data_IF_571373694826
#
_entry.id   IF_571373694826
#
_cell.length_a   1.000
_cell.length_b   1.000
_cell.length_c   1.000
_cell.angle_alpha   90.00
_cell.angle_beta   90.00
_cell.angle_gamma   90.00
#
_symmetry.space_group_name_H-M   'P 1'
#
loop_
_entity.id
_entity.type
_entity.pdbx_description
1 polymer ?
#
# COMPACT_ATOMS: atom_id res chain seq x y z
N UNK A 1 43.15 45.36 17.80
CA UNK A 1 42.66 46.75 17.50
C UNK A 1 42.25 46.98 16.19
N UNK A 2 40.46 46.96 16.45
CA UNK A 2 39.80 48.31 16.32
C UNK A 2 40.07 49.32 15.80
N UNK A 3 38.88 49.33 14.73
CA UNK A 3 37.87 50.59 14.30
C UNK A 3 37.27 50.09 13.17
N UNK A 4 36.26 49.81 12.87
CA UNK A 4 35.20 51.13 13.29
C UNK A 4 34.69 52.01 12.40
N UNK A 5 33.18 51.72 11.81
CA UNK A 5 32.70 53.05 10.83
C UNK A 5 32.37 53.27 10.00
N UNK A 6 31.31 53.01 9.12
CA UNK A 6 30.38 53.83 8.81
C UNK A 6 29.15 53.08 7.47
N UNK A 7 27.84 52.83 7.89
CA UNK A 7 26.38 54.03 8.41
C UNK A 7 25.71 53.36 7.03
N UNK A 8 24.44 52.29 7.38
CA UNK A 8 23.60 52.76 7.66
C UNK A 8 22.62 53.53 6.26
N UNK A 9 21.64 52.42 5.68
CA UNK A 9 20.88 52.83 4.91
C UNK A 9 19.63 51.99 4.93
N UNK A 10 18.57 52.54 6.38
CA UNK A 10 17.36 51.65 6.43
C UNK A 10 16.36 53.06 6.02
N UNK A 11 15.37 52.70 5.08
CA UNK A 11 14.25 53.68 4.78
C UNK A 11 13.29 52.99 3.80
N UNK A 12 12.27 52.08 3.57
CA UNK A 12 10.75 52.70 4.10
C UNK A 12 10.42 53.27 2.67
N UNK A 13 8.98 53.02 2.82
CA UNK A 13 8.13 53.02 1.94
C UNK A 13 7.58 52.65 0.74
N UNK A 14 6.21 51.74 0.11
CA UNK A 14 4.55 52.51 0.89
C UNK A 14 3.95 51.41 0.80
N UNK A 15 2.96 50.91 1.00
CA UNK A 15 1.57 50.15 0.90
C UNK A 15 1.10 51.71 0.54
N UNK A 16 0.50 51.22 -0.87
CA UNK A 16 -0.84 52.32 -1.12
C UNK A 16 -1.21 51.62 -2.63
N UNK A 17 -2.36 51.22 -2.46
CA UNK A 17 -3.54 51.39 -3.30
C UNK A 17 -3.26 51.88 -5.10
N UNK A 18 -4.10 50.50 -5.55
CA UNK A 18 -4.73 50.82 -6.49
C UNK A 18 -5.99 49.84 -6.81
N UNK A 19 -6.90 50.60 -6.61
CA UNK A 19 -8.40 50.45 -6.73
C UNK A 19 -9.35 51.43 -8.46
N UNK A 20 -9.64 50.70 -9.11
CA UNK A 20 -10.45 51.27 -10.11
C UNK A 20 -10.33 50.30 -11.39
N UNK A 21 -11.70 50.03 -12.03
CA UNK A 21 -12.84 50.16 -12.14
C UNK A 21 -13.11 48.85 -13.35
N UNK A 22 -14.60 48.03 -12.87
CA UNK A 22 -15.17 47.76 -14.14
C UNK A 22 -16.35 46.93 -13.49
N UNK A 23 -17.60 47.17 -13.02
CA UNK A 23 -18.95 47.03 -12.13
C UNK A 23 -19.47 46.89 -13.72
N UNK A 24 -19.81 45.86 -13.60
CA UNK A 24 -20.91 45.24 -14.74
C UNK A 24 -22.35 44.57 -14.16
N UNK A 25 -23.50 45.33 -12.79
CA UNK A 25 -24.20 44.41 -12.16
C UNK A 25 -25.59 44.32 -13.40
N UNK A 26 -25.81 43.27 -13.29
CA UNK A 26 -27.22 42.49 -14.11
C UNK A 26 -28.29 42.38 -12.51
N UNK A 27 -29.29 43.31 -12.46
CA UNK A 27 -30.01 43.55 -12.07
C UNK A 27 -31.06 42.37 -11.45
N UNK A 28 -31.33 41.92 -10.20
CA UNK A 28 -32.82 41.36 -9.80
C UNK A 28 -34.41 41.49 -10.69
N UNK A 29 -34.85 41.34 -11.16
CA UNK A 29 -36.41 41.40 -10.63
C UNK A 29 -36.90 40.07 -10.15
N UNK A 30 -37.44 40.74 -8.74
CA UNK A 30 -38.97 40.34 -8.21
C UNK A 30 -39.93 40.58 -9.17
N UNK A 31 -40.86 39.72 -9.28
CA UNK A 31 -42.24 40.06 -9.52
C UNK A 31 -43.20 38.67 -8.47
N UNK A 32 -43.46 39.94 -7.73
CA UNK A 32 -44.62 39.32 -6.77
C UNK A 32 -46.09 39.71 -7.20
N UNK A 33 -47.17 38.82 -7.36
CA UNK A 33 -48.27 38.90 -8.27
C UNK A 33 -49.03 38.34 -6.37
N UNK A 34 -49.57 38.60 -5.75
CA UNK A 34 -51.08 38.65 -4.70
C UNK A 34 -52.16 38.16 -5.99
N UNK A 35 -52.27 37.10 -5.52
CA UNK A 35 -54.23 36.95 -5.54
C UNK A 35 -55.20 36.14 -4.58
N UNK A 36 -56.01 36.37 -3.70
CA UNK A 36 -56.86 35.75 -3.13
C UNK A 36 -57.77 34.53 -3.25
N UNK A 37 -57.21 33.62 -2.03
CA UNK A 37 -58.18 32.36 -1.67
C UNK A 37 -59.37 32.47 -2.49
N UNK A 38 -59.38 30.81 -2.88
CA UNK A 38 -60.76 30.25 -2.64
C UNK A 38 -61.07 28.45 -2.06
N UNK A 39 -61.87 28.05 -1.26
CA UNK A 39 -61.11 27.18 -0.46
C UNK A 39 -62.43 26.18 -1.32
N UNK A 40 -61.70 24.51 -1.36
CA UNK A 40 -62.33 23.67 -1.30
C UNK A 40 -61.93 23.02 -0.98
N UNK A 41 -62.88 21.94 0.34
CA UNK A 41 -62.32 20.73 0.81
C UNK A 41 -61.75 19.63 -0.20
N UNK A 42 -60.75 19.13 0.65
CA UNK A 42 -60.40 17.70 0.23
C UNK A 42 -60.40 16.88 1.62
N UNK A 43 -61.40 15.89 1.05
CA UNK A 43 -62.53 14.82 1.89
C UNK A 43 -60.74 13.60 2.29
N UNK A 44 -61.12 13.23 3.63
CA UNK A 44 -59.64 12.04 4.25
C UNK A 44 -60.27 11.23 3.29
N UNK A 45 -59.26 10.39 3.02
CA UNK A 45 -59.59 8.82 2.77
C UNK A 45 -59.37 7.88 3.89
N UNK A 46 -60.33 6.76 3.88
CA UNK A 46 -60.37 5.90 5.06
C UNK A 46 -58.96 5.43 6.09
N UNK A 47 -58.97 4.92 6.87
CA UNK A 47 -57.72 4.40 7.86
C UNK A 47 -58.10 3.23 7.39
N UNK A 48 -56.91 2.15 6.69
CA UNK A 48 -57.32 0.60 6.34
C UNK A 48 -56.71 0.07 7.70
N UNK A 49 -56.93 -0.89 8.40
CA UNK A 49 -56.47 -1.72 9.10
C UNK A 49 -55.33 -2.46 9.06
N UNK A 50 -54.09 -2.40 9.90
CA UNK A 50 -52.79 -2.99 10.14
C UNK A 50 -53.27 -4.31 9.72
N UNK A 51 -52.39 -5.21 9.34
CA UNK A 51 -52.15 -6.64 9.57
C UNK A 51 -50.34 -6.98 10.19
N UNK A 52 -49.75 -7.26 10.70
CA UNK A 52 -48.30 -7.24 10.97
C UNK A 52 -48.18 -8.78 9.95
N UNK A 53 -47.32 -8.42 8.81
CA UNK A 53 -46.76 -9.43 7.67
C UNK A 53 -45.20 -9.69 8.73
N UNK A 54 -45.49 -10.70 9.61
CA UNK A 54 -44.08 -11.36 9.75
C UNK A 54 -43.56 -12.25 8.36
N UNK A 55 -42.91 -11.41 7.58
CA UNK A 55 -42.16 -11.10 6.37
C UNK A 55 -41.08 -11.65 6.82
N UNK A 56 -40.46 -12.67 7.00
CA UNK A 56 -38.97 -13.16 7.51
C UNK A 56 -38.00 -12.34 6.36
N UNK A 57 -37.17 -11.29 7.20
CA UNK A 57 -36.33 -10.86 6.78
C UNK A 57 -35.53 -11.84 6.15
N UNK A 58 -35.36 -12.21 4.97
CA UNK A 58 -34.65 -12.82 3.97
C UNK A 58 -33.18 -12.54 4.01
N UNK A 59 -32.74 -12.31 5.01
CA UNK A 59 -30.83 -11.63 4.66
C UNK A 59 -30.67 -12.38 3.64
N UNK A 60 -30.19 -11.78 3.01
CA UNK A 60 -29.53 -11.59 1.19
C UNK A 60 -27.88 -12.21 1.83
N UNK A 61 -28.15 -13.66 1.96
CA UNK A 61 -27.49 -15.10 2.35
C UNK A 61 -26.56 -14.94 0.84
N UNK A 62 -26.00 -13.74 0.68
CA UNK A 62 -25.37 -13.63 -0.76
C UNK A 62 -24.78 -15.51 -0.89
N UNK A 63 -25.28 -16.05 -1.65
CA UNK A 63 -25.06 -17.05 -2.16
C UNK A 63 -23.66 -17.09 -2.71
N UNK A 64 -22.26 -17.03 -2.32
CA UNK A 64 -21.22 -17.77 -3.15
C UNK A 64 -21.26 -18.71 -2.69
N UNK A 65 -21.78 -19.24 -3.67
CA UNK A 65 -21.22 -20.86 -5.03
C UNK A 65 -19.92 -20.74 -4.44
N UNK A 66 -19.45 -21.71 -3.41
CA UNK A 66 -18.27 -21.67 -2.49
C UNK A 66 -16.84 -22.16 -3.57
N UNK A 67 -16.78 -21.30 -4.65
CA UNK A 67 -15.85 -20.99 -5.82
C UNK A 67 -14.29 -21.91 -4.88
N UNK A 68 -14.24 -22.79 -5.00
CA UNK A 68 -12.83 -23.16 -4.75
C UNK A 68 -11.82 -22.34 -4.51
N UNK A 69 -10.79 -22.63 -3.12
CA UNK A 69 -10.42 -21.58 -2.70
C UNK A 69 -8.91 -21.51 -4.03
N UNK A 70 -8.33 -22.28 -4.58
CA UNK A 70 -7.60 -21.74 -5.60
C UNK A 70 -7.88 -21.36 -6.82
N UNK A 71 -9.39 -21.43 -6.81
CA UNK A 71 -9.69 -20.20 -8.62
C UNK A 71 -10.12 -18.95 -7.39
N UNK A 72 -9.76 -18.90 -6.35
CA UNK A 72 -10.25 -17.20 -5.75
C UNK A 72 -8.56 -16.53 -5.72
N UNK A 73 -8.85 -15.44 -5.75
CA UNK A 73 -7.62 -14.72 -5.25
C UNK A 73 -7.12 -14.96 -3.63
N UNK A 74 -5.67 -15.03 -3.31
CA UNK A 74 -5.08 -15.49 -2.17
C UNK A 74 -5.58 -14.71 -1.48
N UNK A 75 -5.77 -13.29 -1.23
CA UNK A 75 -6.26 -12.40 -0.02
C UNK A 75 -7.78 -12.49 -0.19
N UNK A 76 -8.90 -12.99 -0.75
CA UNK A 76 -10.28 -13.46 -0.17
C UNK A 76 -10.16 -15.17 0.73
N UNK A 77 -9.09 -15.56 -0.02
CA UNK A 77 -9.26 -16.77 0.63
C UNK A 77 -8.82 -17.20 2.08
N UNK A 78 -7.57 -16.05 2.51
CA UNK A 78 -7.30 -15.77 3.90
C UNK A 78 -8.56 -14.81 3.97
N UNK A 79 -9.46 -14.14 3.90
CA UNK A 79 -10.25 -13.52 4.68
C UNK A 79 -11.23 -14.56 5.22
N UNK A 80 -11.50 -15.54 4.02
CA UNK A 80 -12.53 -16.48 3.96
C UNK A 80 -12.40 -17.58 5.88
N UNK A 81 -10.31 -17.90 5.49
CA UNK A 81 -10.29 -18.77 6.76
C UNK A 81 -9.71 -18.08 7.75
N UNK A 82 -9.83 -16.46 7.95
CA UNK A 82 -9.76 -15.70 8.93
C UNK A 82 -11.42 -15.50 9.40
N UNK A 83 -11.90 -15.47 9.02
CA UNK A 83 -13.48 -15.56 9.51
C UNK A 83 -13.68 -17.04 9.67
N UNK A 84 -13.46 -18.29 9.48
CA UNK A 84 -13.77 -19.62 9.99
C UNK A 84 -12.96 -19.67 10.90
N UNK A 85 -12.10 -19.55 11.36
CA UNK A 85 -11.00 -19.60 12.09
C UNK A 85 -9.93 -18.45 13.03
N UNK A 86 -10.67 -17.51 13.60
CA UNK A 86 -10.23 -16.40 13.80
C UNK A 86 -8.74 -16.58 14.68
N UNK A 87 -9.01 -17.36 15.82
CA UNK A 87 -7.84 -17.45 16.77
C UNK A 87 -7.05 -18.52 16.76
N UNK A 88 -6.88 -19.18 15.33
CA UNK A 88 -5.93 -20.33 15.30
C UNK A 88 -4.53 -19.70 14.71
N UNK A 89 -3.87 -20.49 15.75
CA UNK A 89 -1.86 -20.11 15.34
C UNK A 89 -1.63 -20.60 14.14
N UNK A 90 -0.90 -19.77 13.52
CA UNK A 90 -0.36 -20.00 12.38
C UNK A 90 1.35 -19.74 11.95
N UNK A 91 2.06 -18.85 12.28
CA UNK A 91 3.27 -18.23 12.30
C UNK A 91 3.56 -17.78 13.61
N UNK A 92 5.09 -18.25 14.17
CA UNK A 92 5.90 -17.53 14.84
C UNK A 92 6.94 -17.27 14.07
N UNK A 93 7.57 -15.89 14.44
CA UNK A 93 8.49 -15.34 14.12
C UNK A 93 9.71 -15.33 15.23
N UNK A 94 10.56 -15.90 15.20
CA UNK A 94 11.60 -15.57 16.30
C UNK A 94 12.59 -14.56 16.61
N UNK A 95 12.80 -13.70 15.24
CA UNK A 95 13.40 -12.43 15.42
C UNK A 95 12.92 -11.47 16.09
N UNK A 96 11.52 -11.34 16.65
CA UNK A 96 10.65 -10.52 16.87
C UNK A 96 9.84 -10.89 18.06
N UNK A 97 10.00 -12.32 18.33
CA UNK A 97 9.09 -13.00 19.24
C UNK A 97 7.48 -12.87 19.66
N UNK A 98 6.99 -12.55 17.33
CA UNK A 98 5.89 -12.17 17.08
C UNK A 98 4.93 -13.56 17.31
N UNK A 99 4.12 -13.31 17.70
CA UNK A 99 2.71 -14.75 16.69
C UNK A 99 2.14 -14.40 16.43
N UNK A 100 1.63 -14.85 15.10
CA UNK A 100 -0.01 -14.32 14.41
C UNK A 100 -0.77 -15.23 14.50
N UNK A 101 -1.98 -14.89 14.67
CA UNK A 101 -3.46 -15.76 14.65
C UNK A 101 -3.79 -15.54 13.34
N UNK A 102 -4.91 -15.88 12.33
CA UNK A 102 -4.90 -16.22 10.98
C UNK A 102 -5.33 -14.44 10.70
N UNK A 103 -6.35 -14.32 12.14
CA UNK A 103 -6.98 -12.69 12.43
C UNK A 103 -5.95 -11.40 12.03
N UNK A 104 -4.59 -11.84 12.92
CA UNK A 104 -4.05 -10.52 12.94
C UNK A 104 -3.14 -10.90 11.18
N UNK A 105 -2.65 -11.84 10.29
CA UNK A 105 -2.21 -11.60 8.94
C UNK A 105 -3.55 -11.33 8.34
N UNK A 106 -4.56 -11.29 8.14
CA UNK A 106 -5.45 -11.07 7.77
C UNK A 106 -5.65 -9.31 7.75
N UNK A 107 -5.64 -9.07 8.93
CA UNK A 107 -6.08 -7.50 9.56
C UNK A 107 -5.06 -7.00 9.24
N UNK A 108 -3.65 -7.09 9.21
CA UNK A 108 -2.73 -5.86 8.71
C UNK A 108 -2.19 -6.48 7.05
N UNK A 109 -3.08 -7.58 6.58
CA UNK A 109 -2.26 -7.65 5.19
C UNK A 109 -3.73 -6.79 4.46
N UNK A 110 -5.20 -6.44 4.99
CA UNK A 110 -6.01 -5.61 4.70
C UNK A 110 -5.51 -3.96 4.62
N UNK A 111 -5.51 -3.95 5.92
CA UNK A 111 -4.95 -2.44 6.39
C UNK A 111 -3.31 -2.13 5.19
N UNK A 112 -2.60 -2.84 5.42
CA UNK A 112 -1.35 -2.33 4.14
C UNK A 112 -2.16 -2.60 2.75
N UNK A 113 -3.23 -3.20 2.22
CA UNK A 113 -3.68 -3.09 0.93
C UNK A 113 -4.80 -1.82 0.89
N UNK A 114 -5.63 -1.38 2.15
CA UNK A 114 -5.93 0.00 1.96
C UNK A 114 -5.20 0.77 1.94
N UNK A 115 -3.87 0.86 2.34
CA UNK A 115 -3.23 2.24 2.17
C UNK A 115 -2.19 2.02 1.00
N UNK A 116 -1.91 0.96 0.37
CA UNK A 116 -1.43 1.32 -0.87
C UNK A 116 -2.50 1.79 -1.78
N UNK A 117 -3.96 1.54 -1.19
CA UNK A 117 -4.99 1.89 -2.57
C UNK A 117 -5.42 3.85 -2.48
N UNK A 118 -5.44 4.11 -0.92
CA UNK A 118 -5.25 5.38 -0.78
C UNK A 118 -3.70 6.08 -0.86
N UNK A 119 -2.88 5.61 -1.20
CA UNK A 119 -1.97 6.24 -1.53
C UNK A 119 -1.87 6.71 -3.37
N UNK A 120 -2.61 5.81 -3.80
CA UNK A 120 -2.96 6.06 -5.17
C UNK A 120 -2.56 5.44 -6.08
N UNK A 121 -2.26 4.08 -5.56
CA UNK A 121 -1.74 2.95 -6.64
C UNK A 121 -3.00 2.18 -7.05
N UNK A 122 -2.30 1.78 -8.37
CA UNK A 122 -3.73 0.73 -9.27
C UNK A 122 -3.16 -0.34 -9.42
N UNK A 123 -3.97 -1.27 -9.48
CA UNK A 123 -3.99 -3.04 -9.49
C UNK A 123 -3.24 -2.79 -11.02
N UNK A 124 -2.27 -3.31 -11.11
CA UNK A 124 -1.27 -3.79 -12.22
C UNK A 124 0.02 -2.67 -12.02
N UNK A 125 -0.04 -2.58 -10.65
CA UNK A 125 1.15 -1.36 -10.15
C UNK A 125 2.36 -2.56 -9.73
N UNK A 126 3.83 -2.22 -9.84
CA UNK A 126 4.78 -3.08 -9.52
C UNK A 126 5.81 -2.94 -8.27
N UNK A 127 5.31 -3.56 -7.17
CA UNK A 127 6.01 -3.73 -5.97
C UNK A 127 7.44 -4.39 -6.24
N UNK A 128 8.49 -3.96 -5.55
CA UNK A 128 10.38 -4.31 -5.34
C UNK A 128 9.88 -4.42 -4.09
N UNK A 129 10.44 -5.43 -3.64
CA UNK A 129 10.25 -5.75 -2.33
C UNK A 129 12.03 -6.26 -2.28
N UNK A 130 12.86 -6.07 -1.04
CA UNK A 130 14.09 -5.78 -0.73
C UNK A 130 14.36 -6.70 0.24
N UNK A 131 13.04 -7.28 1.29
CA UNK A 131 13.06 -7.27 2.50
C UNK A 131 13.41 -9.13 2.54
N UNK A 132 14.28 -9.36 3.53
CA UNK A 132 14.10 -11.33 4.08
C UNK A 132 13.24 -12.05 4.01
N UNK A 133 12.93 -13.08 3.75
CA UNK A 133 11.55 -13.99 3.91
C UNK A 133 11.32 -14.48 4.98
N UNK A 134 12.73 -14.24 6.11
CA UNK A 134 12.34 -14.03 7.51
C UNK A 134 11.34 -13.65 8.31
N UNK A 135 11.34 -12.06 7.14
CA UNK A 135 10.57 -11.08 7.85
C UNK A 135 9.28 -11.04 7.74
N UNK A 136 8.02 -10.64 9.22
CA UNK A 136 6.94 -11.04 9.30
C UNK A 136 6.46 -9.97 7.87
N UNK A 137 6.59 -8.50 7.70
CA UNK A 137 6.75 -7.94 7.38
C UNK A 137 6.47 -8.32 5.64
N UNK A 138 6.71 -9.18 4.97
CA UNK A 138 7.06 -9.89 3.31
C UNK A 138 6.23 -10.70 3.42
N UNK A 139 5.75 -11.22 4.38
CA UNK A 139 4.44 -12.36 4.33
C UNK A 139 3.20 -11.17 4.20
N UNK A 140 2.93 -10.02 5.18
CA UNK A 140 1.84 -9.32 5.06
C UNK A 140 1.79 -8.09 3.36
N UNK A 141 3.38 -7.82 3.33
CA UNK A 141 3.05 -7.75 1.44
C UNK A 141 2.59 -8.55 0.39
N UNK A 142 3.01 -9.45 0.61
CA UNK A 142 2.52 -10.91 -0.05
C UNK A 142 0.88 -10.97 -0.15
N UNK A 143 0.10 -10.82 0.67
CA UNK A 143 -1.23 -11.07 0.88
C UNK A 143 -2.05 -9.95 0.94
N UNK A 144 -1.16 -8.57 0.89
CA UNK A 144 -1.73 -7.41 0.64
C UNK A 144 -1.29 -6.86 -1.03
N UNK A 145 -0.37 -7.57 -1.93
CA UNK A 145 -0.64 -7.17 -3.15
C UNK A 145 -1.57 -8.24 -3.67
N UNK A 146 -1.70 -9.47 -3.05
CA UNK A 146 -3.01 -10.11 -3.94
C UNK A 146 -4.27 -9.95 -3.28
N UNK A 147 -4.45 -8.77 -2.84
CA UNK A 147 -5.78 -8.24 -2.32
C UNK A 147 -5.95 -6.53 -3.11
N UNK A 148 -4.95 -6.11 -3.25
CA UNK A 148 -4.68 -5.19 -4.09
C UNK A 148 -4.78 -5.07 -5.24
N UNK A 149 -4.38 -5.98 -5.79
CA UNK A 149 -3.98 -7.03 -7.40
C UNK A 149 -2.98 -5.79 -7.91
N UNK A 150 -1.53 -6.14 -6.99
CA UNK A 150 -0.13 -5.73 -7.18
C UNK A 150 0.48 -6.97 -7.80
N UNK A 151 1.50 -6.09 -8.28
CA UNK A 151 2.61 -7.52 -8.96
C UNK A 151 3.60 -7.38 -7.79
N UNK A 152 4.19 -8.20 -7.24
CA UNK A 152 5.12 -8.23 -5.97
C UNK A 152 6.69 -8.61 -6.75
N UNK A 153 7.59 -8.35 -7.22
CA UNK A 153 8.87 -8.63 -7.70
C UNK A 153 9.93 -8.75 -5.74
N UNK A 154 10.61 -9.90 -5.90
CA UNK A 154 11.24 -10.24 -4.60
C UNK A 154 12.62 -10.25 -4.95
N UNK A 155 13.57 -8.99 -4.69
CA UNK A 155 14.90 -8.99 -4.77
C UNK A 155 15.35 -9.81 -3.49
N UNK A 156 16.30 -10.75 -3.95
CA UNK A 156 16.82 -11.66 -2.75
C UNK A 156 17.90 -10.97 -1.62
N UNK A 157 17.45 -10.70 -0.24
CA UNK A 157 18.43 -9.79 -0.01
C UNK A 157 19.48 -10.54 0.73
N UNK A 158 20.30 -11.48 -0.25
CA UNK A 158 21.47 -12.21 0.22
C UNK A 158 21.84 -11.33 0.91
N UNK A 159 22.48 -11.65 2.41
CA UNK A 159 23.34 -10.44 3.24
C UNK A 159 24.71 -11.16 3.08
N UNK A 160 24.95 -12.43 2.42
CA UNK A 160 26.51 -12.42 2.20
C UNK A 160 27.22 -11.73 0.96
N UNK A 161 26.25 -11.63 0.15
CA UNK A 161 26.48 -10.88 -1.28
C UNK A 161 26.83 -9.16 -0.41
N UNK A 162 25.42 -9.00 0.20
CA UNK A 162 25.73 -7.47 0.43
C UNK A 162 27.01 -6.85 1.43
N UNK A 163 27.07 -7.92 2.24
CA UNK A 163 28.29 -7.95 2.83
C UNK A 163 29.80 -7.93 2.04
N UNK A 164 30.07 -9.22 1.04
CA UNK A 164 31.37 -8.98 0.50
C UNK A 164 31.64 -8.16 -0.49
N UNK A 165 29.91 -7.82 -1.20
CA UNK A 165 30.53 -6.63 -2.33
C UNK A 165 29.24 -5.62 -2.36
N UNK A 166 29.61 -4.71 -1.46
CA UNK A 166 28.08 -3.65 -1.59
C UNK A 166 27.82 -2.64 -2.58
N UNK A 167 29.05 -3.04 -3.92
CA UNK A 167 29.07 -2.37 -5.23
C UNK A 167 27.55 -2.98 -6.18
N UNK A 168 28.15 -4.87 -5.68
CA UNK A 168 26.96 -5.56 -6.48
C UNK A 168 25.61 -5.82 -6.14
N UNK A 169 25.56 -5.22 -4.52
CA UNK A 169 24.37 -5.18 -4.13
C UNK A 169 23.58 -3.98 -4.80
N UNK A 170 24.18 -2.65 -5.07
CA UNK A 170 23.61 -1.60 -5.49
C UNK A 170 23.41 -1.88 -7.23
N UNK A 171 24.88 -2.67 -7.80
CA UNK A 171 23.91 -2.64 -9.55
C UNK A 171 22.80 -3.71 -9.41
N UNK A 172 22.81 -4.59 -8.65
CA UNK A 172 21.95 -5.64 -8.64
C UNK A 172 20.26 -4.80 -8.14
N UNK A 173 20.16 -3.77 -7.10
CA UNK A 173 19.22 -3.17 -7.03
C UNK A 173 18.80 -2.18 -8.09
N UNK A 174 20.05 -1.32 -8.75
CA UNK A 174 19.88 -0.62 -10.34
C UNK A 174 19.09 -1.63 -11.22
N UNK A 175 19.96 -2.13 -11.53
CA UNK A 175 18.82 -3.53 -12.63
C UNK A 175 17.61 -3.79 -12.67
N UNK A 176 17.44 -4.40 -10.93
CA UNK A 176 15.79 -4.86 -10.81
C UNK A 176 15.17 -3.50 -10.77
N UNK A 177 15.78 -1.82 -10.52
CA UNK A 177 14.19 -1.14 -10.74
C UNK A 177 14.16 -0.88 -12.11
N UNK A 178 15.58 -0.75 -12.79
CA UNK A 178 15.31 -0.56 -14.38
C UNK A 178 13.94 -1.69 -15.40
N UNK A 179 14.50 -2.98 -14.55
CA UNK A 179 14.13 -3.93 -15.43
C UNK A 179 12.66 -4.37 -14.97
N UNK A 180 12.12 -3.90 -13.46
CA UNK A 180 10.72 -3.95 -13.27
C UNK A 180 9.73 -2.77 -13.10
N UNK A 181 10.37 -1.64 -13.43
CA UNK A 181 9.98 -0.42 -13.17
C UNK A 181 8.89 -0.30 -12.00
N UNK A 182 9.35 -0.48 -10.88
CA UNK A 182 8.88 -0.69 -9.60
C UNK A 182 7.95 0.84 -9.76
N UNK A 183 7.24 1.06 -8.72
CA UNK A 183 6.74 2.13 -8.53
C UNK A 183 6.62 2.37 -6.85
N UNK A 184 6.77 1.14 -6.21
CA UNK A 184 7.30 1.28 -4.63
C UNK A 184 8.79 0.24 -4.76
N UNK A 185 9.31 0.59 -3.96
CA UNK A 185 10.48 -0.05 -3.40
C UNK A 185 10.22 0.16 -1.64
N UNK A 186 10.73 -1.13 -1.45
CA UNK A 186 10.53 -1.61 0.53
C UNK A 186 11.54 -2.36 0.59
N UNK A 187 12.36 -1.35 1.32
CA UNK A 187 13.78 -2.03 1.61
C UNK A 187 14.00 -2.32 3.14
N UNK A 188 14.90 -2.91 4.00
CA UNK A 188 14.86 -3.11 5.27
C UNK A 188 15.62 -2.36 5.51
N UNK A 189 15.92 -1.80 7.02
CA UNK A 189 16.48 -0.84 7.33
C UNK A 189 18.43 -1.29 7.89
N UNK A 190 18.66 -1.90 8.39
CA UNK A 190 19.96 -3.12 8.45
C UNK A 190 19.66 -4.43 8.57
N UNK A 191 20.75 -5.12 8.24
CA UNK A 191 20.90 -6.20 8.09
C UNK A 191 21.86 -6.97 8.33
N UNK A 192 22.63 -7.90 9.41
CA UNK A 192 23.49 -8.51 9.43
C UNK A 192 24.92 -7.47 9.29
N UNK A 193 24.36 -6.23 9.69
CA UNK A 193 26.17 -5.40 9.77
C UNK A 193 25.86 -4.48 8.31
N UNK A 194 24.88 -4.80 7.76
CA UNK A 194 25.13 -4.20 6.33
C UNK A 194 23.48 -2.91 6.14
N UNK A 195 24.33 -1.50 6.36
CA UNK A 195 23.13 -0.84 6.38
C UNK A 195 22.29 -0.94 4.74
N UNK A 196 21.11 -0.65 4.85
CA UNK A 196 20.76 -1.16 3.16
C UNK A 196 20.00 0.08 3.08
N UNK A 197 19.93 0.97 3.90
CA UNK A 197 19.87 2.92 3.42
C UNK A 197 20.41 2.90 2.42
N UNK A 198 21.40 3.24 3.11
CA UNK A 198 23.24 3.44 2.32
C UNK A 198 23.00 3.06 1.17
N UNK A 199 22.54 2.03 0.69
CA UNK A 199 22.89 1.00 -0.08
C UNK A 199 21.47 1.89 -1.55
N UNK A 200 20.84 1.87 -0.60
CA UNK A 200 19.69 2.73 -1.44
C UNK A 200 19.88 4.24 -1.57
N UNK A 201 20.72 4.83 -1.21
CA UNK A 201 21.37 6.34 -1.31
C UNK A 201 22.25 6.07 -2.24
N UNK A 202 23.15 5.22 -2.46
CA UNK A 202 23.77 5.07 -3.45
C UNK A 202 23.58 4.48 -4.81
N UNK A 203 22.18 4.16 -4.57
CA UNK A 203 21.67 3.79 -6.16
C UNK A 203 20.87 4.91 -6.24
N UNK A 204 19.71 5.47 -5.60
CA UNK A 204 18.79 6.67 -5.84
C UNK A 204 19.42 7.82 -4.85
N UNK A 205 20.12 8.55 -5.20
CA UNK A 205 20.70 10.10 -4.30
C UNK A 205 20.03 10.43 -4.17
N UNK A 206 19.04 11.02 -4.94
CA UNK A 206 18.01 12.04 -4.51
C UNK A 206 17.14 12.06 -3.09
N UNK A 207 16.93 10.55 -2.79
CA UNK A 207 16.36 10.08 -1.36
C UNK A 207 16.92 11.05 -0.45
N UNK A 208 18.67 11.34 -0.39
CA UNK A 208 19.05 12.17 0.55
C UNK A 208 18.34 13.50 0.35
N UNK A 209 18.11 13.96 -0.68
CA UNK A 209 17.53 15.66 -0.69
C UNK A 209 16.23 15.85 -0.58
N UNK A 210 15.51 14.70 -0.81
CA UNK A 210 14.08 14.85 -0.90
C UNK A 210 13.50 15.11 0.53
N UNK A 211 12.53 16.58 0.34
CA UNK A 211 11.92 16.80 1.86
C UNK A 211 10.97 16.68 1.84
N UNK A 212 10.18 15.93 2.53
CA UNK A 212 8.60 15.82 2.26
C UNK A 212 7.85 16.98 3.04
N UNK A 213 8.22 17.66 3.69
CA UNK A 213 7.56 19.20 4.07
C UNK A 213 7.05 19.60 2.93
N UNK A 214 7.72 19.95 1.93
CA UNK A 214 7.20 20.51 0.79
C UNK A 214 5.78 20.21 -0.20
N UNK A 215 5.45 18.91 0.70
CA UNK A 215 4.35 18.01 0.12
C UNK A 215 4.22 17.36 -1.63
N UNK A 216 5.72 17.57 -1.91
CA UNK A 216 5.39 17.09 -2.98
C UNK A 216 5.39 15.46 -3.22
N UNK A 217 5.18 14.59 -4.17
CA UNK A 217 5.42 13.08 -4.62
C UNK A 217 7.06 13.35 -4.68
N UNK A 218 7.55 11.90 -4.43
CA UNK A 218 8.47 11.81 -4.60
C UNK A 218 8.70 11.18 -6.19
N UNK A 219 10.17 12.10 -6.59
CA UNK A 219 10.24 12.00 -7.95
C UNK A 219 11.97 11.91 -8.38
N UNK A 220 12.35 10.39 -8.95
CA UNK A 220 13.56 10.64 -9.50
C UNK A 220 13.98 10.51 -11.17
N UNK A 221 14.78 11.16 -11.61
CA UNK A 221 14.79 11.21 -13.37
C UNK A 221 15.43 10.05 -13.36
N UNK A 222 16.08 9.72 -12.65
CA UNK A 222 16.76 8.43 -13.54
C UNK A 222 16.08 6.75 -13.48
N UNK A 223 14.77 7.15 -12.35
CA UNK A 223 13.67 6.16 -12.32
C UNK A 223 12.27 6.44 -12.26
N UNK A 224 11.87 7.04 -13.60
CA UNK A 224 10.53 7.67 -13.60
C UNK A 224 9.13 7.39 -12.78
N UNK A 225 9.16 5.90 -12.89
CA UNK A 225 8.29 4.67 -12.06
C UNK A 225 7.96 5.00 -10.30
N UNK A 226 9.49 5.12 -10.18
CA UNK A 226 9.53 5.05 -9.00
C UNK A 226 8.88 6.49 -7.75
N UNK A 227 7.84 6.33 -7.00
CA UNK A 227 7.41 6.96 -6.64
C UNK A 227 6.94 7.08 -4.52
N UNK A 228 6.89 5.79 -4.47
CA UNK A 228 7.49 5.16 -2.89
C UNK A 228 8.31 4.38 -2.41
N UNK A 229 9.30 5.20 -2.69
CA UNK A 229 10.53 4.32 -1.19
C UNK A 229 10.39 4.02 -0.03
N UNK A 230 10.03 3.18 0.24
CA UNK A 230 9.77 2.75 1.43
C UNK A 230 10.71 1.86 2.58
N UNK A 231 10.84 1.70 3.50
CA UNK A 231 11.47 1.56 4.47
C UNK A 231 11.07 0.97 5.57
N UNK A 232 11.46 -0.61 6.14
CA UNK A 232 10.74 -1.56 7.27
C UNK A 232 11.34 -0.97 8.83
N UNK A 233 12.19 0.32 8.94
CA UNK A 233 13.03 0.76 9.83
C UNK A 233 11.95 1.27 11.11
N UNK A 234 12.19 1.54 12.34
CA UNK A 234 11.40 2.04 13.43
C UNK A 234 11.46 4.12 13.60
N UNK A 235 12.92 4.37 13.06
CA UNK A 235 12.97 5.70 13.18
C UNK A 235 12.63 6.45 11.81
N UNK A 236 12.15 7.74 11.75
CA UNK A 236 11.57 8.29 10.79
C UNK A 236 12.39 10.04 11.03
N UNK A 237 13.28 10.14 11.83
CA UNK A 237 14.21 11.07 11.84
C UNK A 237 15.36 10.98 10.83
N UNK A 238 16.29 9.77 11.00
CA UNK A 238 17.53 9.48 10.62
C UNK A 238 17.31 8.98 8.79
N UNK A 239 15.60 8.79 8.25
CA UNK A 239 15.94 8.29 6.69
C UNK A 239 15.11 9.75 6.12
N UNK A 240 15.43 11.00 6.55
CA UNK A 240 14.63 11.83 5.50
C UNK A 240 14.91 11.53 4.16
N UNK A 241 13.40 11.35 3.72
CA UNK A 241 13.44 11.24 2.25
C UNK A 241 12.25 9.53 1.77
N UNK A 242 12.55 8.89 2.96
CA UNK A 242 11.85 7.20 2.78
C UNK A 242 10.55 7.53 3.56
N UNK A 243 9.67 7.09 2.95
CA UNK A 243 8.20 6.14 4.01
C UNK A 243 8.72 5.20 4.86
N UNK A 244 8.18 5.27 5.74
CA UNK A 244 7.99 3.95 6.84
C UNK A 244 7.25 3.01 6.16
N UNK A 245 7.13 1.69 6.67
CA UNK A 245 6.10 0.84 5.80
C UNK A 245 5.34 0.92 6.46
N UNK A 246 5.09 1.14 8.32
CA UNK A 246 3.84 1.12 9.03
C UNK A 246 3.08 2.38 8.69
N UNK A 247 3.30 3.43 8.15
CA UNK A 247 2.67 4.17 7.66
C UNK A 247 1.84 3.82 6.53
N UNK A 248 2.12 3.39 5.94
CA UNK A 248 0.97 2.56 4.56
C UNK A 248 -0.42 1.43 5.40
N UNK A 249 0.08 1.04 7.06
CA UNK A 249 -0.73 0.47 7.62
C UNK A 249 -2.26 1.03 7.70
N UNK A 250 -3.31 1.13 6.77
CA UNK A 250 -4.59 2.12 7.11
C UNK A 250 -5.60 1.02 7.18
N UNK A 251 -5.68 0.67 8.54
CA UNK A 251 -7.25 0.02 8.94
C UNK A 251 -8.68 0.83 8.92
N UNK A 252 -9.13 0.61 7.60
CA UNK A 252 -10.36 1.05 6.96
C UNK A 252 -11.52 0.31 6.90
N UNK A 253 -11.24 -1.10 6.96
CA UNK A 253 -11.40 -2.05 7.03
C UNK A 253 -12.90 -1.84 5.55
N UNK A 254 -12.34 -1.08 4.02
CA UNK A 254 -13.34 -0.16 3.44
C UNK A 254 -12.68 -0.78 1.96
N UNK A 255 -11.75 -1.87 2.57
CA UNK A 255 -10.71 -2.27 0.70
C UNK A 255 -11.92 -2.28 -0.17
N UNK A 256 -12.98 -3.58 -0.16
CA UNK A 256 -13.84 -3.44 -1.28
C UNK A 256 -14.42 -2.16 -1.97
N UNK A 257 -14.63 -1.12 -1.46
CA UNK A 257 -14.85 0.30 -1.77
C UNK A 257 -13.79 0.91 -2.09
N UNK A 258 -12.91 1.10 -1.78
CA UNK A 258 -11.40 1.43 -2.65
C UNK A 258 -11.30 0.69 -3.72
N UNK A 259 -11.44 -1.12 -3.94
CA UNK A 259 -11.22 -1.52 -5.35
C UNK A 259 -12.62 -1.61 -6.36
N UNK A 260 -13.50 -0.85 -5.75
CA UNK A 260 -14.39 -0.71 -6.72
C UNK A 260 -14.22 0.61 -7.04
N UNK A 261 -13.74 1.90 -5.81
CA UNK A 261 -13.07 3.11 -6.55
C UNK A 261 -11.91 3.48 -7.83
N UNK A 262 -11.26 1.91 -7.68
CA UNK A 262 -10.21 1.99 -8.80
C UNK A 262 -11.06 1.63 -10.24
N UNK A 263 -12.37 1.12 -10.67
CA UNK A 263 -12.99 0.61 -11.58
C UNK A 263 -12.17 -0.81 -12.34
N UNK A 264 -11.65 -1.20 -11.19
CA UNK A 264 -11.24 -2.72 -11.56
C UNK A 264 -12.49 -3.95 -11.30
N UNK A 265 -12.30 -4.81 -12.01
CA UNK A 265 -13.13 -5.80 -12.21
C UNK A 265 -12.46 -6.99 -10.89
N UNK A 266 -13.40 -7.44 -10.42
CA UNK A 266 -12.86 -8.82 -9.22
C UNK A 266 -11.52 -9.30 -9.23
N UNK A 267 -10.88 -8.97 -8.64
CA UNK A 267 -9.65 -9.55 -8.65
C UNK A 267 -9.96 -11.17 -8.55
N UNK A 268 -9.73 -11.76 -9.74
CA UNK A 268 -9.89 -13.25 -9.84
C UNK A 268 -8.59 -14.03 -9.63
N UNK A 269 -8.52 -15.54 -9.49
CA UNK A 269 -7.00 -15.87 -9.75
C UNK A 269 -6.47 -16.06 -10.72
N UNK A 270 -6.69 -15.58 -11.94
CA UNK A 270 -5.69 -15.18 -12.72
C UNK A 270 -5.02 -13.74 -12.94
N UNK A 271 -5.35 -13.01 -11.62
CA UNK A 271 -4.41 -11.82 -11.83
C UNK A 271 -2.83 -12.34 -11.44
N UNK A 272 -2.00 -11.25 -11.70
CA UNK A 272 -0.89 -11.50 -12.04
C UNK A 272 -0.36 -10.92 -10.23
N UNK A 273 0.68 -11.78 -9.24
CA UNK A 273 0.78 -11.64 -8.50
C UNK A 273 2.23 -11.32 -7.96
N UNK A 274 3.01 -12.43 -8.80
CA UNK A 274 4.20 -12.63 -8.36
C UNK A 274 5.47 -12.65 -9.71
N UNK A 275 6.56 -11.56 -9.77
CA UNK A 275 7.36 -11.65 -10.66
C UNK A 275 7.92 -12.32 -10.33
N UNK A 276 8.79 -13.53 -11.07
CA UNK A 276 10.10 -14.13 -10.95
C UNK A 276 11.46 -13.11 -11.61
N UNK A 277 12.39 -12.96 -10.65
CA UNK A 277 13.74 -12.58 -10.87
C UNK A 277 14.82 -13.54 -11.08
N UNK A 278 15.34 -13.20 -12.64
CA UNK A 278 16.26 -14.63 -12.73
C UNK A 278 17.87 -13.89 -12.54
N UNK A 279 18.07 -14.50 -11.79
CA UNK A 279 19.51 -14.07 -11.00
C UNK A 279 20.96 -14.60 -12.10
N UNK A 280 21.73 -13.75 -12.95
CA UNK A 280 23.11 -14.03 -13.16
C UNK A 280 24.12 -15.19 -12.44
N UNK A 281 25.13 -15.11 -12.53
CA UNK A 281 26.12 -16.34 -11.83
C UNK A 281 26.58 -15.30 -10.56
N UNK A 282 26.46 -14.11 -10.62
CA UNK A 282 27.07 -12.90 -9.98
C UNK A 282 26.47 -12.30 -8.71
N UNK A 283 24.91 -12.78 -8.70
CA UNK A 283 23.55 -12.44 -8.21
C UNK A 283 22.88 -10.91 -8.07
N UNK A 284 23.34 -11.07 -9.87
CA UNK A 284 22.50 -9.27 -10.30
C UNK A 284 20.96 -9.99 -11.34
N UNK A 285 20.05 -9.76 -11.29
CA UNK A 285 18.94 -10.11 -12.13
C UNK A 285 19.50 -9.78 -13.69
N UNK A 286 19.06 -10.28 -13.93
CA UNK A 286 19.43 -10.54 -15.51
C UNK A 286 18.39 -10.09 -16.55
N UNK A 287 17.56 -10.93 -16.09
CA UNK A 287 16.02 -10.97 -16.50
C UNK A 287 14.82 -10.83 -15.77
N UNK A 288 13.61 -10.47 -16.51
CA UNK A 288 12.34 -10.68 -16.07
C UNK A 288 12.24 -11.84 -16.50
N UNK A 289 11.62 -12.83 -15.33
CA UNK A 289 10.80 -14.23 -15.39
C UNK A 289 9.94 -14.28 -15.57
N UNK A 290 8.88 -15.37 -14.88
CA UNK A 290 7.55 -15.38 -15.82
C UNK A 290 6.71 -15.07 -14.59
N UNK A 291 6.00 -13.99 -15.00
CA UNK A 291 4.99 -13.27 -13.99
C UNK A 291 3.79 -14.71 -13.75
N UNK A 292 3.92 -15.14 -12.21
CA UNK A 292 2.96 -16.21 -11.93
C UNK A 292 1.74 -15.15 -11.32
N UNK A 293 0.25 -15.94 -11.90
CA UNK A 293 -1.04 -15.72 -11.55
C UNK A 293 -1.00 -16.21 -10.05
N UNK A 294 -2.43 -15.36 -9.33
CA UNK A 294 -2.41 -15.76 -7.72
C UNK A 294 -2.98 -17.77 -7.69
N UNK A 295 -3.34 -18.15 -8.96
CA UNK A 295 -3.70 -19.58 -9.27
C UNK A 295 -2.57 -20.29 -9.07
N UNK A 296 -1.15 -19.93 -10.11
CA UNK A 296 -0.08 -20.64 -10.11
C UNK A 296 0.59 -20.46 -8.95
N UNK A 297 0.96 -19.64 -8.23
CA UNK A 297 1.52 -19.41 -6.87
C UNK A 297 0.58 -19.96 -5.92
N UNK A 298 -1.05 -20.50 -5.62
CA UNK A 298 -0.95 -21.29 -4.85
C UNK A 298 -1.14 -22.73 -5.05
N UNK A 299 -0.29 -22.58 -6.40
CA UNK A 299 -0.17 -24.54 -6.62
C UNK A 299 1.42 -24.56 -6.64
N UNK A 300 2.12 -23.74 -6.70
CA UNK A 300 3.43 -23.59 -6.96
C UNK A 300 3.90 -23.39 -5.16
N UNK A 301 3.81 -24.57 -4.83
CA UNK A 301 3.40 -24.51 -3.04
C UNK A 301 5.75 -24.43 -2.56
N UNK A 302 6.44 -24.21 -3.51
CA UNK A 302 7.85 -23.78 -2.95
C UNK A 302 7.80 -22.84 -2.91
N UNK A 303 7.47 -22.32 -4.47
CA UNK A 303 7.61 -20.39 -4.53
C UNK A 303 7.73 -19.63 -2.93
N UNK A 304 6.66 -19.80 -2.12
CA UNK A 304 6.41 -19.53 -1.15
C UNK A 304 6.15 -20.26 -0.06
N UNK A 305 6.83 -20.89 0.47
CA UNK A 305 6.50 -22.18 1.64
C UNK A 305 5.68 -21.50 3.11
N UNK A 306 6.06 -20.28 3.56
CA UNK A 306 5.34 -19.95 4.27
C UNK A 306 3.74 -19.31 3.97
N UNK A 307 3.64 -18.32 2.69
CA UNK A 307 2.36 -18.23 2.33
C UNK A 307 1.61 -19.39 2.21
N UNK A 308 2.08 -20.65 1.60
CA UNK A 308 1.15 -21.37 1.13
C UNK A 308 1.02 -22.66 2.23
N UNK A 309 1.26 -22.89 3.77
CA UNK A 309 1.39 -22.73 4.75
C UNK A 309 0.23 -22.01 5.92
N UNK A 310 0.31 -20.83 5.50
CA UNK A 310 -0.64 -19.63 6.30
C UNK A 310 -1.90 -20.57 5.39
N UNK A 311 -2.00 -20.37 4.09
CA UNK A 311 -3.06 -20.69 3.33
C UNK A 311 -3.70 -22.51 3.56
N UNK A 312 -2.80 -23.34 3.74
CA UNK A 312 -3.32 -24.54 4.05
C UNK A 312 -3.37 -24.72 5.79
N UNK A 313 -3.20 -23.64 6.39
CA UNK A 313 -3.74 -23.94 8.10
C UNK A 313 -2.51 -24.58 8.83
N UNK A 314 -1.73 -24.60 8.22
CA UNK A 314 0.21 -25.37 8.66
C UNK A 314 0.40 -24.59 9.51
N UNK A 315 0.73 -24.78 11.20
CA UNK A 315 1.77 -23.95 11.82
C UNK A 315 3.16 -24.23 11.62
N UNK A 316 4.07 -22.63 11.22
CA UNK A 316 5.21 -23.13 11.18
C UNK A 316 5.51 -21.59 12.38
N UNK A 317 7.25 -22.39 12.69
CA UNK A 317 7.93 -21.31 13.04
C UNK A 317 9.40 -21.16 12.22
N UNK A 318 9.11 -19.90 11.90
CA UNK A 318 9.83 -18.85 11.13
C UNK A 318 11.53 -18.57 11.93
N UNK A 319 12.29 -19.45 11.97
CA UNK A 319 13.30 -19.15 12.14
C UNK A 319 14.27 -17.52 12.14
N UNK A 320 14.67 -16.84 13.39
CA UNK A 320 15.13 -15.55 12.87
C UNK A 320 17.03 -15.97 12.24
N UNK A 321 16.81 -15.24 11.56
CA UNK A 321 18.56 -14.95 11.42
C UNK A 321 18.70 -13.86 12.14
N UNK A 322 19.81 -13.48 12.94
CA UNK A 322 19.89 -12.24 13.86
C UNK A 322 19.97 -12.52 15.15
N UNK A 323 19.54 -11.16 15.79
CA UNK A 323 19.28 -11.39 17.46
C UNK A 323 17.75 -11.70 17.84
N UNK A 324 17.95 -12.87 18.25
CA UNK A 324 16.91 -13.39 18.83
C UNK A 324 16.68 -12.96 20.27
N UNK A 325 15.21 -12.43 20.22
CA UNK A 325 14.82 -11.11 21.33
C UNK A 325 14.17 -12.11 22.54
#
# INVERSE_FOLDING_TARGET
MASASATMLLQKLALRSAASKAATATQLRSVSTLGLRASTTASLPARSPHTPNYGSSITNRIIHQQRSMATVNAGSALSRLAADHPHMEIVRYEHKNVKWTLKHVNYYSDALACGFLDAGLQPGDVVLSWLPEHFAEQHILQFACSKAGLILYSLDPNPELAKQDPTKAKEALAKALELTNATILISQEAGDDVNYITLCEGVVPEIRIFDFSEGCQFFTPRYPHLRFPVHTGYTCTDNEGMFLFRHFLVPSNNLDALLRGTGCKALDGKTPLLGELVYGKDGVPTKIGKVLTNEEVFKAKDTWVQFSSILSREYREVPGVGVVF
#
